data_IF_526101283340
#
_entry.id   IF_526101283340
#
_cell.length_a   1.000
_cell.length_b   1.000
_cell.length_c   1.000
_cell.angle_alpha   90.00
_cell.angle_beta   90.00
_cell.angle_gamma   90.00
#
_symmetry.space_group_name_H-M   'P 1'
#
loop_
_entity.id
_entity.type
_entity.pdbx_description
1 polymer ?
#
# COMPACT_ATOMS: atom_id res chain seq x y z
N UNK A 1 16.79 -10.91 16.62
CA UNK A 1 15.89 -9.40 16.09
C UNK A 1 14.58 -9.98 15.18
N UNK A 2 13.44 -10.07 15.35
CA UNK A 2 12.39 -10.40 15.03
C UNK A 2 11.37 -9.35 13.96
N UNK A 3 11.74 -8.26 15.01
CA UNK A 3 10.53 -7.04 15.05
C UNK A 3 10.40 -6.50 13.73
N UNK A 4 11.48 -6.27 12.38
CA UNK A 4 11.06 -5.78 11.37
C UNK A 4 9.86 -6.42 10.85
N UNK A 5 10.04 -7.76 10.41
CA UNK A 5 9.32 -8.67 9.72
C UNK A 5 7.89 -8.33 10.49
N UNK A 6 7.90 -7.74 11.85
CA UNK A 6 6.29 -8.27 12.38
C UNK A 6 6.17 -6.81 11.99
N UNK A 7 6.86 -5.61 12.12
CA UNK A 7 6.21 -4.14 11.67
C UNK A 7 5.53 -4.29 10.23
N UNK A 8 6.61 -5.13 9.01
CA UNK A 8 6.24 -4.82 7.90
C UNK A 8 4.82 -5.82 7.80
N UNK A 9 4.43 -6.96 8.61
CA UNK A 9 3.18 -7.61 8.14
C UNK A 9 2.29 -6.66 8.62
N UNK A 10 2.33 -5.88 9.73
CA UNK A 10 1.74 -4.97 10.42
C UNK A 10 1.05 -4.04 9.65
N UNK A 11 1.76 -3.30 8.94
CA UNK A 11 1.55 -2.32 7.94
C UNK A 11 0.95 -3.10 6.69
N UNK A 12 1.22 -4.14 6.35
CA UNK A 12 1.11 -4.79 5.32
C UNK A 12 -0.67 -4.76 5.20
N UNK A 13 -0.93 -5.58 6.61
CA UNK A 13 -2.61 -5.47 7.26
C UNK A 13 -3.24 -4.49 7.22
N UNK A 14 -2.55 -3.16 7.64
CA UNK A 14 -3.40 -1.63 7.70
C UNK A 14 -3.61 -1.28 6.29
N UNK A 15 -3.00 -1.98 5.11
CA UNK A 15 -2.58 -1.07 4.16
C UNK A 15 -4.20 -1.86 3.21
N UNK A 16 -4.46 -3.19 3.59
CA UNK A 16 -5.44 -4.11 3.22
C UNK A 16 -6.50 -3.86 3.62
N UNK A 17 -6.47 -3.28 5.09
CA UNK A 17 -7.68 -3.42 5.63
C UNK A 17 -8.37 -1.79 5.09
N UNK A 18 -7.43 -0.90 5.58
CA UNK A 18 -7.76 0.50 4.97
C UNK A 18 -8.41 0.86 3.90
N UNK A 19 -7.90 0.26 2.49
CA UNK A 19 -7.90 0.12 1.41
C UNK A 19 -9.22 -0.64 0.75
N UNK A 20 -9.48 -1.51 1.89
CA UNK A 20 -11.15 -2.08 1.67
C UNK A 20 -12.27 -1.22 1.98
N UNK A 21 -11.86 -0.43 2.98
CA UNK A 21 -12.64 0.96 3.79
C UNK A 21 -13.09 1.92 2.40
N UNK A 22 -11.78 2.36 1.61
CA UNK A 22 -12.00 2.92 0.73
C UNK A 22 -12.88 2.45 -0.21
N UNK A 23 -12.53 1.06 -0.56
CA UNK A 23 -13.27 0.25 -1.70
C UNK A 23 -15.01 0.73 -1.30
N UNK A 24 -14.96 0.20 -0.20
CA UNK A 24 -16.70 0.29 -0.24
C UNK A 24 -17.07 2.16 -0.02
N UNK A 25 -16.47 2.95 0.20
CA UNK A 25 -16.83 4.11 -0.10
C UNK A 25 -16.66 4.52 -1.53
N UNK A 26 -16.50 3.60 -2.47
CA UNK A 26 -16.78 3.66 -3.80
C UNK A 26 -15.17 3.60 -4.69
N UNK A 27 -14.10 4.17 -3.75
CA UNK A 27 -12.74 4.11 -4.50
C UNK A 27 -12.19 2.69 -5.25
N UNK A 28 -11.68 3.09 -6.58
CA UNK A 28 -10.96 1.72 -7.18
C UNK A 28 -9.97 0.97 -6.66
N UNK A 29 -9.69 -0.13 -6.35
CA UNK A 29 -9.20 -0.73 -5.60
C UNK A 29 -7.70 -0.97 -5.72
N UNK A 30 -7.14 -0.43 -6.97
CA UNK A 30 -5.79 0.07 -7.06
C UNK A 30 -4.97 1.37 -6.43
N UNK A 31 -5.72 2.53 -6.93
CA UNK A 31 -5.73 4.01 -5.99
C UNK A 31 -5.69 3.73 -4.37
N UNK A 32 -6.97 3.01 -3.97
CA UNK A 32 -6.72 2.75 -2.40
C UNK A 32 -5.93 2.22 -1.91
N UNK A 33 -5.47 0.94 -2.64
CA UNK A 33 -4.11 0.16 -2.05
C UNK A 33 -2.79 1.11 -1.86
N UNK A 34 -2.85 2.24 -3.15
CA UNK A 34 -1.88 3.24 -3.19
C UNK A 34 -1.76 4.04 -2.13
N UNK A 35 -2.88 4.86 -1.88
CA UNK A 35 -3.19 5.46 -0.97
C UNK A 35 -2.75 5.35 0.14
N UNK A 36 -3.44 4.14 0.74
CA UNK A 36 -3.19 3.64 1.95
C UNK A 36 -1.67 3.17 2.23
N UNK A 37 -0.88 3.09 1.09
CA UNK A 37 0.54 2.88 1.18
C UNK A 37 1.32 3.72 1.87
N UNK A 38 1.05 4.73 0.99
CA UNK A 38 1.50 6.29 0.98
C UNK A 38 1.07 7.01 2.45
N UNK A 39 -0.17 6.67 2.96
CA UNK A 39 -0.34 6.84 4.37
C UNK A 39 0.40 6.31 5.17
N UNK A 40 0.78 5.09 5.32
CA UNK A 40 1.63 4.12 6.12
C UNK A 40 2.98 4.54 5.69
N UNK A 41 3.66 5.34 5.14
CA UNK A 41 4.87 5.69 4.78
C UNK A 41 5.04 6.85 5.80
N UNK A 42 6.29 6.92 6.70
CA UNK A 42 6.79 8.22 7.39
C UNK A 42 7.06 9.19 6.74
N UNK A 43 7.59 9.05 5.33
CA UNK A 43 8.18 9.94 4.29
C UNK A 43 6.61 10.52 3.44
N UNK A 44 5.78 10.06 3.72
CA UNK A 44 4.37 10.11 3.08
C UNK A 44 4.43 9.58 1.31
N UNK A 45 5.82 9.80 1.17
CA UNK A 45 5.67 9.23 -0.39
C UNK A 45 6.58 7.77 -0.47
N UNK A 46 6.61 7.01 -1.41
CA UNK A 46 7.30 5.97 -1.81
C UNK A 46 7.56 6.12 -3.14
N UNK A 47 8.40 5.05 -3.94
CA UNK A 47 8.65 5.41 -5.64
C UNK A 47 8.22 3.88 -5.71
N UNK A 48 7.67 4.46 -7.36
CA UNK A 48 7.08 3.18 -7.98
C UNK A 48 7.41 1.86 -7.63
N UNK A 49 9.29 1.56 -7.06
CA UNK A 49 9.68 0.37 -6.77
C UNK A 49 9.35 0.04 -5.35
N UNK A 50 9.34 0.79 -4.58
CA UNK A 50 8.92 0.50 -3.04
C UNK A 50 7.18 0.48 -3.20
N UNK A 51 6.30 0.86 -3.48
CA UNK A 51 4.99 0.38 -4.26
C UNK A 51 4.89 -0.81 -4.42
N UNK A 52 5.69 -1.37 -5.56
CA UNK A 52 5.41 -2.63 -5.88
C UNK A 52 6.05 -3.40 -5.07
N UNK A 53 7.36 -3.78 -4.23
CA UNK A 53 7.58 -4.45 -3.23
C UNK A 53 6.51 -4.57 -2.00
N UNK A 54 5.97 -3.58 -1.42
CA UNK A 54 5.13 -3.34 -0.31
C UNK A 54 3.73 -3.70 -0.80
N UNK A 55 3.15 -3.26 -2.33
CA UNK A 55 1.93 -4.05 -2.78
C UNK A 55 2.18 -5.69 -3.40
N UNK A 56 2.88 -5.92 -3.71
CA UNK A 56 3.55 -6.83 -4.39
C UNK A 56 2.95 -7.17 -5.59
N UNK A 57 2.71 -5.90 -6.16
CA UNK A 57 2.42 -5.64 -7.29
C UNK A 57 3.43 -5.62 -8.50
N UNK A 58 2.58 -5.62 -9.93
CA UNK A 58 4.25 -5.33 -10.85
C UNK A 58 4.06 -3.92 -10.94
N UNK A 59 5.15 -3.26 -11.82
CA UNK A 59 5.99 -1.64 -12.07
C UNK A 59 4.45 -1.28 -12.71
N UNK A 60 4.11 -1.97 -13.83
CA UNK A 60 3.14 -1.72 -14.51
C UNK A 60 1.77 -1.25 -14.00
N UNK A 61 1.33 -1.97 -12.51
CA UNK A 61 0.16 -1.64 -12.06
C UNK A 61 0.05 -0.30 -11.06
N UNK A 62 1.21 -0.26 -10.91
CA UNK A 62 1.62 1.09 -10.18
C UNK A 62 1.42 2.10 -10.91
N UNK A 63 1.82 2.23 -12.37
CA UNK A 63 1.52 2.89 -13.20
C UNK A 63 0.01 3.57 -14.02
N UNK A 64 -0.92 2.61 -13.09
CA UNK A 64 -2.54 2.63 -13.85
C UNK A 64 -3.45 2.87 -12.69
N UNK A 65 -2.71 3.18 -11.53
CA UNK A 65 -2.90 3.61 -10.11
C UNK A 65 -3.14 4.66 -9.21
N UNK A 66 -1.94 5.68 -10.29
CA UNK A 66 -1.70 6.88 -10.09
C UNK A 66 -2.92 7.76 -11.40
#
# INVERSE_FOLDING_TARGET
MDGGDDDEATVSRFVERFAAQLVQAGMTRMPARVFAALLSSERGALTSAELSEQLKISPAAVSGAV
#
